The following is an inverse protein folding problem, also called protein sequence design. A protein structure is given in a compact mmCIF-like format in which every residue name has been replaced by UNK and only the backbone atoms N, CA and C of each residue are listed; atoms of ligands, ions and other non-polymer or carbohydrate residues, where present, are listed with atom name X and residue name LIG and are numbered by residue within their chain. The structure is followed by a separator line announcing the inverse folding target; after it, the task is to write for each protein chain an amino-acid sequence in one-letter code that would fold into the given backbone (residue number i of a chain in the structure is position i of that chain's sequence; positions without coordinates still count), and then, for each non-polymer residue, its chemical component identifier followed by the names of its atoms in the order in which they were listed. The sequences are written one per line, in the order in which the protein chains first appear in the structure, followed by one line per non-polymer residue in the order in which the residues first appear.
data_IF_659763446315
#
_entry.id   IF_659763446315
#
_cell.length_a   1.000
_cell.length_b   1.000
_cell.length_c   1.000
_cell.angle_alpha   90.00
_cell.angle_beta   90.00
_cell.angle_gamma   90.00
#
_symmetry.space_group_name_H-M   'P 1'
#
loop_
_entity.id
_entity.type
_entity.pdbx_description
1 polymer ?
#
# COMPACT_ATOMS: atom_id res chain seq x y z
N UNK A 1 -1.88 38.67 16.54
CA UNK A 1 -2.97 37.65 15.56
C UNK A 1 -1.63 36.81 15.36
N UNK A 2 -0.51 36.00 15.29
CA UNK A 2 0.14 35.59 14.52
C UNK A 2 -0.61 34.39 13.24
N UNK A 3 -0.28 34.80 11.88
CA UNK A 3 -1.05 33.64 11.41
C UNK A 3 -0.49 32.33 11.19
N UNK A 4 -1.19 31.26 11.41
CA UNK A 4 -0.64 30.13 11.52
C UNK A 4 -0.41 29.91 10.18
N UNK A 5 0.67 29.82 9.73
CA UNK A 5 1.38 29.32 8.32
C UNK A 5 0.53 27.58 7.99
N UNK A 6 -0.46 27.44 7.37
CA UNK A 6 -1.02 26.57 7.50
C UNK A 6 -0.94 25.71 5.71
N UNK A 7 -0.34 25.14 5.79
CA UNK A 7 0.03 24.45 4.13
C UNK A 7 -1.01 23.84 3.75
N UNK A 8 -1.71 24.06 2.57
CA UNK A 8 -2.21 23.33 1.64
C UNK A 8 -2.05 22.04 1.15
N UNK A 9 -2.52 20.90 1.84
CA UNK A 9 -2.18 19.73 1.62
C UNK A 9 -2.15 19.31 0.12
N UNK A 10 -2.87 20.25 -0.79
CA UNK A 10 -2.87 19.20 -2.14
C UNK A 10 -1.93 20.16 -2.84
N UNK A 11 -1.78 20.79 -2.27
CA UNK A 11 -0.06 22.11 -3.24
C UNK A 11 1.06 21.50 -3.00
N UNK A 12 0.83 20.92 -1.22
CA UNK A 12 2.15 20.30 -1.49
C UNK A 12 2.74 19.37 -1.56
N UNK A 13 1.42 18.23 -1.70
CA UNK A 13 1.16 16.75 -2.87
C UNK A 13 1.94 16.68 -4.00
N UNK A 14 1.32 18.11 -5.06
CA UNK A 14 1.59 18.07 -6.35
C UNK A 14 2.81 18.49 -6.34
N UNK A 15 3.27 19.91 -5.44
CA UNK A 15 5.10 20.08 -5.80
C UNK A 15 5.64 18.93 -5.28
N UNK A 16 5.42 18.03 -4.30
CA UNK A 16 5.97 16.81 -3.95
C UNK A 16 6.43 16.07 -5.20
N UNK A 17 5.22 15.20 -5.90
CA UNK A 17 5.34 14.92 -7.17
C UNK A 17 5.87 15.90 -8.74
N UNK A 18 5.90 16.87 -8.80
CA UNK A 18 6.39 17.41 -9.28
C UNK A 18 8.10 17.75 -8.82
N UNK A 19 8.45 17.31 -8.00
CA UNK A 19 10.22 17.56 -7.95
C UNK A 19 10.88 15.72 -7.76
N UNK A 20 9.61 14.65 -7.67
CA UNK A 20 10.15 13.32 -7.85
C UNK A 20 10.81 12.92 -9.40
N UNK A 21 12.06 12.93 -9.16
CA UNK A 21 13.20 12.53 -9.96
C UNK A 21 12.42 11.10 -10.58
N UNK A 22 13.14 10.79 -11.57
CA UNK A 22 13.25 9.31 -12.55
C UNK A 22 13.46 8.21 -11.40
N UNK A 23 14.73 8.09 -10.68
CA UNK A 23 14.50 7.54 -9.86
C UNK A 23 13.81 7.59 -8.62
N UNK A 24 13.26 8.25 -8.10
CA UNK A 24 12.00 7.94 -6.99
C UNK A 24 10.94 7.45 -7.45
N UNK A 25 10.44 7.37 -8.63
CA UNK A 25 9.14 7.55 -9.27
C UNK A 25 9.21 5.87 -10.12
N UNK A 26 10.19 5.15 -9.88
CA UNK A 26 10.89 4.19 -10.17
C UNK A 26 10.98 3.20 -9.61
N UNK A 27 11.29 3.59 -8.10
CA UNK A 27 11.52 3.25 -6.80
C UNK A 27 10.03 2.76 -6.67
N UNK A 28 8.38 3.38 -6.31
CA UNK A 28 7.74 3.23 -6.38
C UNK A 28 7.15 2.32 -6.90
N UNK A 29 7.78 1.27 -7.93
CA UNK A 29 7.26 0.57 -8.57
C UNK A 29 8.42 -0.53 -8.84
N UNK A 30 9.43 -0.48 -8.16
CA UNK A 30 10.35 -1.68 -8.02
C UNK A 30 10.03 -2.76 -7.55
N UNK A 31 10.95 -3.89 -7.83
CA UNK A 31 11.05 -5.02 -7.85
C UNK A 31 10.33 -5.67 -6.11
N UNK A 32 10.77 -4.90 -5.33
CA UNK A 32 10.32 -4.75 -3.77
C UNK A 32 8.86 -4.92 -3.73
N UNK A 33 8.26 -3.83 -4.33
CA UNK A 33 7.02 -3.22 -4.12
C UNK A 33 6.04 -4.19 -4.70
N UNK A 34 6.10 -4.39 -6.32
CA UNK A 34 5.75 -5.62 -7.03
C UNK A 34 5.70 -6.56 -6.40
N UNK A 35 6.82 -7.15 -5.51
CA UNK A 35 6.66 -8.68 -4.40
C UNK A 35 5.67 -8.60 -3.52
N UNK A 36 5.53 -7.10 -2.81
CA UNK A 36 4.36 -7.30 -2.10
C UNK A 36 3.29 -7.13 -2.43
N UNK A 37 2.65 -6.40 -3.56
CA UNK A 37 1.63 -6.56 -4.44
C UNK A 37 1.48 -7.87 -4.56
N UNK A 38 1.78 -8.17 -5.41
CA UNK A 38 1.95 -9.85 -5.67
C UNK A 38 1.75 -11.08 -4.57
N UNK A 39 1.64 -10.33 -3.17
CA UNK A 39 1.63 -11.17 -2.39
C UNK A 39 0.41 -11.00 -1.71
N UNK A 40 -0.21 -9.80 -1.67
CA UNK A 40 -1.54 -9.84 -1.48
C UNK A 40 -2.60 -10.21 -2.30
N UNK A 41 -2.30 -10.16 -3.76
CA UNK A 41 -3.05 -10.55 -4.91
C UNK A 41 -3.11 -12.50 -4.76
N UNK A 42 -2.00 -12.95 -4.29
CA UNK A 42 -1.95 -14.23 -4.27
C UNK A 42 -2.37 -14.64 -2.86
N UNK A 43 -2.44 -14.20 -2.04
CA UNK A 43 -3.14 -14.54 -0.65
C UNK A 43 -4.95 -14.32 -0.90
N UNK A 44 -5.26 -13.55 -1.76
CA UNK A 44 -6.86 -13.65 -2.53
C UNK A 44 -7.42 -15.14 -3.39
N UNK A 45 -6.48 -15.48 -4.22
CA UNK A 45 -5.88 -16.56 -4.54
C UNK A 45 -6.05 -17.55 -4.15
N UNK A 46 -4.87 -17.64 -3.13
CA UNK A 46 -5.29 -18.82 -2.40
C UNK A 46 -6.03 -19.21 -1.44
N UNK A 47 -6.77 -17.64 -0.78
CA UNK A 47 -7.93 -18.11 0.12
C UNK A 47 -9.41 -18.94 -1.37
N UNK A 48 -9.17 -18.26 -2.12
CA UNK A 48 -10.64 -18.93 -3.15
C UNK A 48 -10.28 -20.26 -3.66
N UNK A 49 -9.13 -21.09 -3.07
CA UNK A 49 -8.55 -22.60 -2.96
C UNK A 49 -8.64 -22.89 -1.82
N UNK A 50 -8.70 -21.85 -0.32
CA UNK A 50 -9.07 -22.84 0.76
C UNK A 50 -7.26 -22.97 1.36
N UNK A 51 -6.58 -22.57 0.56
CA UNK A 51 -5.08 -22.62 1.31
C UNK A 51 -4.58 -21.07 1.69
N UNK A 52 -5.46 -20.51 1.90
CA UNK A 52 -4.95 -18.99 3.06
C UNK A 52 -3.99 -19.40 4.32
N UNK A 53 -4.42 -20.49 5.22
CA UNK A 53 -3.53 -21.20 5.89
C UNK A 53 -1.58 -20.96 5.81
N UNK A 54 -1.14 -21.63 3.94
CA UNK A 54 -0.38 -22.30 4.00
C UNK A 54 0.36 -20.80 3.21
N UNK A 55 0.05 -19.52 3.18
CA UNK A 55 0.55 -18.03 3.34
C UNK A 55 0.54 -17.47 4.93
N UNK A 56 0.25 -18.43 5.70
CA UNK A 56 0.89 -17.83 7.46
C UNK A 56 1.72 -18.45 8.06
N UNK A 57 2.80 -17.71 7.98
CA UNK A 57 4.10 -18.18 8.51
C UNK A 57 3.89 -19.10 9.75
N UNK A 58 4.73 -20.52 10.24
CA UNK A 58 4.34 -21.33 11.06
C UNK A 58 4.76 -20.82 12.53
N UNK A 59 4.15 -20.31 13.24
CA UNK A 59 4.21 -19.36 14.32
C UNK A 59 3.45 -17.82 14.72
N UNK A 60 2.76 -17.76 14.20
CA UNK A 60 1.55 -16.52 13.84
C UNK A 60 1.08 -16.26 15.12
N UNK A 61 0.80 -15.44 15.55
CA UNK A 61 0.13 -15.48 17.01
C UNK A 61 -1.47 -15.78 16.79
N UNK A 62 -1.64 -16.89 18.05
CA UNK A 62 -3.08 -17.71 17.82
C UNK A 62 -4.21 -17.18 17.60
N UNK A 63 -5.14 -17.92 17.78
CA UNK A 63 -6.94 -17.60 17.61
C UNK A 63 -7.34 -16.67 17.69
N UNK A 64 -6.87 -15.63 18.73
CA UNK A 64 -7.56 -14.16 19.15
C UNK A 64 -7.36 -13.32 18.06
N UNK A 65 -6.43 -13.06 17.26
CA UNK A 65 -6.15 -11.77 16.29
C UNK A 65 -5.73 -12.45 14.69
N UNK A 66 -6.59 -13.30 14.27
CA UNK A 66 -6.34 -13.53 13.02
C UNK A 66 -5.82 -12.90 11.78
N UNK A 67 -6.83 -11.59 11.83
CA UNK A 67 -6.13 -10.40 10.74
C UNK A 67 -4.97 -10.05 11.10
N UNK A 68 -4.40 -10.06 12.58
CA UNK A 68 -3.25 -9.49 12.53
C UNK A 68 -2.07 -10.28 12.37
N UNK A 69 -2.01 -11.62 12.35
CA UNK A 69 -1.50 -12.81 12.43
C UNK A 69 -1.40 -13.32 10.88
N UNK A 70 -2.34 -12.98 9.72
CA UNK A 70 -2.28 -13.01 8.26
C UNK A 70 -1.66 -11.59 7.78
N UNK A 71 -1.96 -10.58 8.31
CA UNK A 71 -1.24 -9.54 7.72
C UNK A 71 0.58 -9.42 8.00
N UNK A 72 0.85 -9.94 9.38
CA UNK A 72 1.92 -10.17 9.88
C UNK A 72 3.10 -11.54 9.04
N UNK A 73 2.45 -12.97 8.70
CA UNK A 73 2.90 -13.83 8.13
C UNK A 73 2.74 -13.68 6.45
N UNK A 74 1.43 -12.59 6.07
CA UNK A 74 2.18 -12.41 4.72
C UNK A 74 3.15 -11.14 4.50
N UNK A 75 3.27 -10.25 5.38
CA UNK A 75 4.52 -9.48 5.69
C UNK A 75 5.83 -10.28 5.10
N UNK A 76 5.89 -11.23 6.44
CA UNK A 76 7.22 -11.71 7.08
C UNK A 76 7.36 -12.74 5.92
N UNK A 77 6.51 -13.48 4.66
CA UNK A 77 6.68 -14.06 3.06
C UNK A 77 7.57 -13.25 2.37
N UNK A 78 6.78 -11.71 2.58
CA UNK A 78 7.14 -11.05 1.25
C UNK A 78 8.56 -10.03 1.39
N UNK A 79 8.98 -10.09 2.91
CA UNK A 79 10.37 -9.43 3.45
C UNK A 79 11.05 -10.87 3.07
N UNK A 80 11.21 -11.86 3.13
CA UNK A 80 11.72 -13.41 2.63
C UNK A 80 12.15 -13.79 1.32
N UNK A 81 11.40 -13.23 0.92
CA UNK A 81 11.41 -13.60 -0.90
C UNK A 81 12.10 -12.43 -1.07
N UNK A 82 11.67 -11.30 -1.21
CA UNK A 82 12.68 -9.39 -1.08
C UNK A 82 14.45 -10.13 -0.50
N UNK A 83 14.27 -10.57 0.42
CA UNK A 83 15.80 -10.57 0.95
C UNK A 83 16.53 -11.57 -0.14
N UNK A 84 15.67 -12.91 0.22
CA UNK A 84 15.80 -13.83 -1.48
C UNK A 84 16.46 -13.48 -2.54
N UNK A 85 15.73 -12.82 -2.59
CA UNK A 85 15.87 -11.70 -4.42
C UNK A 85 17.52 -11.17 -4.30
N UNK A 86 17.81 -10.60 -3.21
CA UNK A 86 19.01 -9.94 -3.11
C UNK A 86 18.46 -8.33 -3.30
N UNK A 87 17.34 -7.83 -3.12
CA UNK A 87 16.61 -6.36 -3.02
C UNK A 87 16.68 -5.97 -1.45
N UNK A 88 17.50 -4.62 -2.27
CA UNK A 88 17.69 -3.82 -0.60
C UNK A 88 16.49 -2.26 -1.40
N UNK A 89 15.86 -2.27 -0.66
CA UNK A 89 14.73 -1.07 -1.18
C UNK A 89 14.25 -0.22 0.17
N UNK A 90 14.55 0.93 0.26
CA UNK A 90 13.60 1.64 0.79
C UNK A 90 12.00 1.79 0.78
N UNK A 91 11.71 2.14 -0.69
CA UNK A 91 10.28 1.44 -1.36
C UNK A 91 9.64 0.14 -0.77
N UNK A 92 10.69 -0.71 -1.03
CA UNK A 92 10.10 -2.16 -0.42
C UNK A 92 10.12 -1.66 1.53
N UNK A 93 10.51 -1.60 1.74
CA UNK A 93 10.47 -1.25 3.30
C UNK A 93 8.73 -0.42 3.63
N UNK A 94 8.69 0.31 2.78
CA UNK A 94 7.19 1.47 2.92
C UNK A 94 5.89 0.00 2.56
N UNK A 95 6.46 -0.26 1.20
CA UNK A 95 5.21 -1.08 -0.07
C UNK A 95 5.35 -2.26 1.34
N UNK A 96 6.51 -2.49 2.28
CA UNK A 96 5.89 -4.21 3.39
C UNK A 96 5.01 -3.02 4.68
N UNK A 97 4.76 -2.17 4.85
CA UNK A 97 4.11 -1.56 6.01
C UNK A 97 2.79 -1.16 5.05
N UNK A 98 2.95 -1.21 4.33
CA UNK A 98 1.49 -0.85 2.86
C UNK A 98 0.71 -1.71 2.90
N UNK A 99 1.38 -3.25 2.77
CA UNK A 99 0.85 -4.40 2.77
C UNK A 99 0.08 -4.77 3.95
N UNK A 100 0.95 -5.03 4.87
CA UNK A 100 0.27 -4.91 6.49
C UNK A 100 -0.87 -3.81 6.76
N UNK A 101 -1.00 -3.05 6.25
CA UNK A 101 -2.38 -1.69 6.62
C UNK A 101 -3.49 -2.47 5.57
N UNK A 102 -3.11 -2.93 4.19
CA UNK A 102 -3.97 -3.56 3.27
C UNK A 102 -5.05 -4.55 3.69
N UNK A 103 -4.30 -5.67 4.51
CA UNK A 103 -5.03 -6.89 5.01
C UNK A 103 -5.87 -6.21 6.22
N UNK A 104 -4.68 -5.78 7.37
CA UNK A 104 -5.76 -4.49 8.27
C UNK A 104 -7.25 -4.22 7.82
N UNK A 105 -7.33 -3.17 7.04
CA UNK A 105 -8.45 -2.38 6.53
C UNK A 105 -9.39 -3.53 5.55
N UNK A 106 -8.63 -4.45 4.78
CA UNK A 106 -9.60 -5.37 4.15
C UNK A 106 -10.59 -6.27 5.22
N UNK A 107 -9.75 -6.67 6.35
CA UNK A 107 -10.11 -6.69 7.92
C UNK A 107 -11.33 -6.27 8.23
N UNK A 108 -10.64 -5.15 8.36
CA UNK A 108 -11.74 -4.19 8.97
C UNK A 108 -13.25 -3.93 8.46
N UNK A 109 -13.15 -4.49 7.29
CA UNK A 109 -14.14 -4.11 6.61
C UNK A 109 -15.81 -5.04 6.59
N UNK A 110 -15.11 -6.24 7.25
CA UNK A 110 -15.86 -7.84 7.74
C UNK A 110 -16.15 -7.44 9.16
N UNK A 111 -15.99 -6.84 9.70
CA UNK A 111 -16.23 -6.21 11.31
C UNK A 111 -17.34 -5.56 11.83
N UNK A 112 -18.07 -6.37 12.02
CA UNK A 112 -19.51 -5.37 12.84
C UNK A 112 -18.56 -4.75 14.06
N UNK A 113 -18.44 -3.55 14.00
CA UNK A 113 -18.04 -2.49 15.12
C UNK A 113 -16.81 -2.27 15.46
N UNK A 114 -16.07 -2.15 14.02
CA UNK A 114 -14.90 -1.68 14.06
C UNK A 114 -13.40 -2.66 14.38
N UNK A 115 -13.94 -3.52 14.76
CA UNK A 115 -12.98 -4.30 15.64
C UNK A 115 -11.91 -5.33 14.78
N UNK A 116 -10.53 -5.45 15.13
CA UNK A 116 -9.85 -6.67 14.49
C UNK A 116 -10.13 -7.91 14.71
N UNK A 117 -11.13 -8.48 15.87
CA UNK A 117 -11.44 -9.72 16.06
C UNK A 117 -12.65 -10.12 14.91
N UNK A 118 -11.84 -10.37 13.64
CA UNK A 118 -12.79 -10.85 12.46
C UNK A 118 -12.28 -12.54 12.57
N UNK A 119 -13.79 -13.86 12.55
CA UNK A 119 -13.44 -14.58 12.32
C UNK A 119 -12.43 -15.43 10.99
N UNK A 120 -12.29 -16.23 11.30
CA UNK A 120 -10.75 -16.61 10.25
C UNK A 120 -11.33 -16.96 8.86
N UNK A 121 -12.30 -17.85 8.74
CA UNK A 121 -13.32 -18.31 7.36
C UNK A 121 -13.81 -16.83 7.26
N UNK A 122 -14.34 -15.98 8.27
CA UNK A 122 -14.85 -14.85 7.44
C UNK A 122 -14.12 -13.82 6.39
N UNK A 123 -12.56 -14.08 7.30
CA UNK A 123 -11.58 -13.15 6.15
C UNK A 123 -10.95 -13.83 4.80
N UNK A 124 -10.97 -15.31 5.51
CA UNK A 124 -10.68 -15.99 4.16
C UNK A 124 -12.15 -15.62 3.15
N UNK A 125 -13.65 -16.30 3.16
CA UNK A 125 -14.55 -15.73 2.13
C UNK A 125 -14.10 -14.67 2.05
N UNK A 126 -13.99 -13.47 2.75
CA UNK A 126 -14.09 -11.78 1.81
C UNK A 126 -12.65 -11.82 0.84
N UNK A 127 -11.30 -12.23 1.40
CA UNK A 127 -10.14 -12.46 0.50
C UNK A 127 -10.34 -13.44 -0.82
N UNK A 128 -10.85 -14.58 -0.47
CA UNK A 128 -11.61 -15.21 -1.55
C UNK A 128 -12.81 -14.59 -2.97
N UNK A 129 -13.76 -13.80 -2.17
CA UNK A 129 -14.56 -12.68 -2.62
C UNK A 129 -13.89 -11.85 -3.91
N UNK A 130 -12.65 -11.62 -3.56
CA UNK A 130 -11.73 -10.64 -4.64
C UNK A 130 -11.26 -11.19 -5.91
N UNK A 131 -10.82 -12.26 -5.80
CA UNK A 131 -10.17 -13.08 -6.87
C UNK A 131 -11.71 -13.84 -7.59
N UNK A 132 -12.79 -14.49 -6.99
CA UNK A 132 -13.34 -15.08 -7.57
C UNK A 132 -14.58 -14.29 -8.39
N UNK A 133 -14.88 -12.66 -7.51
CA UNK A 133 -15.83 -11.73 -8.38
C UNK A 133 -15.36 -10.83 -9.09
N UNK A 134 -13.90 -10.77 -9.77
CA UNK A 134 -12.89 -10.61 -10.89
C UNK A 134 -13.05 -9.07 -10.06
N UNK A 135 -12.03 -8.79 -8.81
CA UNK A 135 -11.95 -7.71 -8.18
C UNK A 135 -11.12 -7.52 -7.69
N UNK A 136 -9.84 -7.95 -8.52
CA UNK A 136 -8.13 -7.83 -8.19
C UNK A 136 -7.84 -6.64 -8.21
N UNK A 137 -8.27 -5.28 -8.83
CA UNK A 137 -8.22 -4.28 -9.40
C UNK A 137 -8.64 -3.40 -7.87
N UNK A 138 -9.39 -4.09 -7.29
CA UNK A 138 -10.05 -3.77 -5.67
C UNK A 138 -8.33 -3.12 -4.52
N UNK A 139 -8.17 -4.61 -4.56
CA UNK A 139 -7.04 -4.98 -3.60
C UNK A 139 -5.24 -4.23 -4.05
N UNK A 140 -5.56 -4.64 -5.54
CA UNK A 140 -4.14 -3.25 -6.09
C UNK A 140 -4.69 -1.76 -5.61
N UNK A 141 -6.08 -1.34 -5.80
CA UNK A 141 -6.08 0.23 -5.60
C UNK A 141 -5.94 0.27 -3.99
N UNK A 142 -6.20 -0.66 -3.11
CA UNK A 142 -6.42 -0.59 -1.44
C UNK A 142 -4.94 -0.48 -1.12
N UNK A 143 -4.16 -1.13 -1.64
CA UNK A 143 -2.49 -1.30 -1.86
C UNK A 143 -1.84 0.01 -1.85
N UNK A 144 -2.19 0.26 -3.57
CA UNK A 144 -1.37 1.72 -3.77
C UNK A 144 -1.95 3.24 -2.91
N UNK A 145 -3.11 3.06 -1.98
CA UNK A 145 -3.58 3.82 -1.31
C UNK A 145 -2.57 4.07 -0.39
N UNK A 146 -2.28 2.62 0.41
CA UNK A 146 -1.71 2.67 1.48
C UNK A 146 0.05 2.80 1.10
N UNK A 147 0.24 2.40 0.20
CA UNK A 147 1.25 2.66 0.02
C UNK A 147 2.06 4.08 -1.01
N UNK A 148 1.02 4.86 -0.93
CA UNK A 148 1.33 5.90 -1.32
C UNK A 148 1.39 7.18 -0.29
N UNK A 149 0.17 6.74 0.66
CA UNK A 149 0.20 7.16 1.94
C UNK A 149 1.50 7.22 2.75
N UNK A 150 2.42 5.77 2.71
CA UNK A 150 3.32 5.87 3.55
C UNK A 150 4.36 6.52 2.77
N UNK A 151 4.64 6.18 1.59
CA UNK A 151 5.30 6.79 0.83
C UNK A 151 5.50 8.32 0.78
N UNK A 152 4.48 9.42 0.80
CA UNK A 152 4.10 10.70 0.78
C UNK A 152 4.32 10.96 2.18
N UNK A 153 4.51 9.82 3.55
CA UNK A 153 4.58 10.88 4.88
C UNK A 153 5.77 10.76 4.93
N UNK A 154 7.00 9.33 4.21
CA UNK A 154 7.92 9.44 4.07
C UNK A 154 8.63 10.51 3.49
N UNK A 155 8.39 10.84 2.63
CA UNK A 155 8.57 12.12 1.50
C UNK A 155 9.01 13.51 2.74
N UNK A 156 7.83 13.75 3.32
CA UNK A 156 7.53 15.19 4.14
C UNK A 156 8.38 14.79 5.24
N UNK A 157 8.46 13.49 5.63
CA UNK A 157 9.36 13.20 7.09
C UNK A 157 11.00 13.38 6.83
N UNK A 158 11.63 12.97 5.63
CA UNK A 158 12.68 13.08 5.41
C UNK A 158 12.84 14.52 5.04
N UNK A 159 12.10 15.40 4.50
CA UNK A 159 12.47 16.47 3.91
C UNK A 159 12.14 18.54 4.74
N UNK A 160 11.58 17.62 5.96
CA UNK A 160 10.56 19.21 7.04
C UNK A 160 11.79 18.97 8.14
N UNK A 161 12.53 18.22 8.69
CA UNK A 161 13.25 18.12 9.67
C UNK A 161 14.08 19.52 10.04
N UNK A 162 14.70 20.05 9.13
CA UNK A 162 14.90 21.14 9.07
C UNK A 162 14.49 22.63 9.21
N UNK A 163 12.67 22.69 8.66
CA UNK A 163 12.22 23.67 9.61
C UNK A 163 11.35 23.49 10.72
N UNK A 164 11.54 22.43 11.61
CA UNK A 164 11.13 22.22 12.97
C UNK A 164 11.51 23.37 13.83
N UNK A 165 11.18 23.68 14.43
CA UNK A 165 11.15 24.75 15.43
C UNK A 165 11.39 26.25 14.84
N UNK A 166 11.20 26.88 13.51
CA UNK A 166 10.55 27.70 12.79
C UNK A 166 9.18 28.35 12.74
N UNK A 167 9.03 29.04 12.47
CA UNK A 167 7.74 30.22 12.49
C UNK A 167 6.72 29.32 11.67
N UNK A 168 7.51 28.84 10.19
CA UNK A 168 6.22 27.70 9.46
C UNK A 168 6.36 26.30 10.30
N UNK A 169 6.74 26.12 11.21
CA UNK A 169 6.73 24.71 12.05
C UNK A 169 7.34 24.59 13.04
N UNK A 170 6.14 25.03 14.55
CA UNK A 170 6.96 25.63 15.90
C UNK A 170 7.47 24.67 16.33
N UNK A 171 6.39 23.31 16.12
CA UNK A 171 6.48 22.06 17.18
C UNK A 171 6.97 20.91 16.25
N UNK A 172 7.66 19.86 16.88
CA UNK A 172 7.56 18.39 16.50
C UNK A 172 6.31 17.81 16.54
N UNK A 173 5.14 18.50 17.16
CA UNK A 173 3.54 18.14 17.38
C UNK A 173 2.62 18.53 15.71
N UNK A 174 3.06 19.68 15.33
CA UNK A 174 2.48 20.51 14.24
C UNK A 174 3.40 19.91 12.19
N UNK A 175 4.67 19.40 12.94
CA UNK A 175 4.83 18.61 11.93
C UNK A 175 4.59 17.35 11.85
N UNK A 176 3.81 16.42 12.50
CA UNK A 176 3.37 15.50 12.11
C UNK A 176 2.05 15.26 12.22
N UNK A 177 1.50 16.58 12.61
CA UNK A 177 -0.01 16.46 12.27
C UNK A 177 -0.41 16.96 10.50
N UNK A 178 0.85 17.70 9.96
CA UNK A 178 1.14 18.15 8.56
C UNK A 178 1.57 16.78 7.65
N UNK A 179 1.88 15.60 8.70
CA UNK A 179 2.22 14.72 7.82
C UNK A 179 1.28 13.65 7.67
N UNK A 180 0.25 13.98 8.69
CA UNK A 180 -0.89 12.72 8.94
C UNK A 180 -1.77 13.41 8.32
N UNK A 181 -1.82 14.89 8.10
CA UNK A 181 -3.02 15.64 6.58
C UNK A 181 -2.57 15.26 5.39
N UNK A 182 -1.29 15.07 5.16
CA UNK A 182 -1.07 14.85 3.56
C UNK A 182 -0.84 13.06 3.42
N UNK A 183 -0.89 12.43 4.63
CA UNK A 183 -1.11 11.06 4.14
C UNK A 183 -2.76 10.57 3.73
N UNK A 184 -3.60 11.51 5.16
CA UNK A 184 -4.97 11.62 4.38
C UNK A 184 -5.43 12.55 3.27
N UNK A 185 -4.78 13.24 3.07
CA UNK A 185 -5.15 13.87 1.77
C UNK A 185 -4.81 12.84 0.68
N UNK A 186 -3.57 12.14 0.44
CA UNK A 186 -2.61 11.40 0.03
C UNK A 186 -3.96 10.11 -0.55
N UNK A 187 -4.55 9.89 0.82
CA UNK A 187 -5.39 8.58 0.37
C UNK A 187 -6.50 9.03 -0.37
N UNK A 188 -7.17 9.91 0.38
CA UNK A 188 -8.42 10.76 -0.73
C UNK A 188 -8.12 10.47 -2.00
N UNK A 189 -7.43 11.59 -2.20
CA UNK A 189 -7.49 11.55 -3.50
C UNK A 189 -6.99 9.94 -4.64
N UNK A 190 -5.82 9.45 -4.19
CA UNK A 190 -5.46 7.80 -4.57
C UNK A 190 -6.48 6.91 -4.67
N UNK A 191 -7.35 7.28 -3.74
CA UNK A 191 -8.98 6.25 -3.39
C UNK A 191 -9.67 6.54 -4.61
N UNK A 192 -9.68 7.31 -5.21
CA UNK A 192 -10.53 7.96 -6.42
C UNK A 192 -9.75 7.12 -7.96
N UNK A 193 -8.77 6.76 -8.05
CA UNK A 193 -8.27 6.24 -9.04
C UNK A 193 -8.70 4.90 -9.66
N UNK A 194 -9.19 5.30 -10.74
CA UNK A 194 -9.88 4.08 -11.31
C UNK A 194 -8.77 2.76 -12.27
N UNK A 195 -9.02 1.64 -11.39
CA UNK A 195 -8.14 0.51 -11.85
C UNK A 195 -8.82 -0.50 -12.40
N UNK A 196 -10.22 0.17 -12.84
CA UNK A 196 -10.71 -1.51 -13.29
C UNK A 196 -10.70 -1.95 -13.90
N UNK A 197 -9.87 -1.29 -15.05
CA UNK A 197 -9.55 -1.54 -16.89
C UNK A 197 -7.94 -2.40 -16.23
N UNK A 198 -7.56 -2.72 -15.18
CA UNK A 198 -6.17 -3.54 -14.97
C UNK A 198 -6.91 -4.91 -14.65
N UNK A 199 -7.85 -5.11 -14.41
CA UNK A 199 -8.92 -6.45 -13.52
C UNK A 199 -8.21 -7.40 -14.97
N UNK A 200 -8.02 -7.51 -16.27
CA UNK A 200 -7.77 -8.47 -16.77
C UNK A 200 -5.93 -9.08 -16.83
N UNK A 201 -5.13 -7.71 -17.18
CA UNK A 201 -4.08 -7.70 -16.60
C UNK A 201 -3.24 -8.51 -15.69
N UNK A 202 -3.96 -8.22 -14.13
CA UNK A 202 -4.14 -8.18 -13.08
C UNK A 202 -4.16 -10.11 -13.15
N UNK A 203 -5.47 -10.48 -12.89
CA UNK A 203 -5.59 -11.65 -13.28
C UNK A 203 -4.63 -12.26 -14.75
N UNK A 204 -4.37 -12.21 -15.73
CA UNK A 204 -3.69 -12.98 -16.28
C UNK A 204 -2.01 -13.33 -16.05
N UNK A 205 -1.35 -11.66 -15.03
CA UNK A 205 -0.32 -12.13 -14.38
C UNK A 205 -0.17 -13.31 -13.52
N UNK A 206 -0.99 -13.15 -12.16
CA UNK A 206 -1.75 -13.88 -11.33
C UNK A 206 -1.48 -15.99 -12.10
N UNK A 207 -2.23 -15.66 -13.23
CA UNK A 207 -2.42 -17.27 -13.94
C UNK A 207 -1.01 -17.43 -14.32
N UNK A 208 0.27 -16.97 -13.99
CA UNK A 208 1.41 -17.46 -14.87
C UNK A 208 2.13 -18.10 -13.66
N UNK A 209 1.99 -19.41 -14.77
CA UNK A 209 2.90 -20.72 -13.22
C UNK A 209 4.48 -20.13 -12.91
N UNK A 210 5.20 -19.49 -14.03
CA UNK A 210 6.54 -18.90 -13.92
C UNK A 210 6.43 -17.70 -12.95
N UNK A 211 7.30 -17.94 -11.79
CA UNK A 211 7.50 -16.31 -11.06
C UNK A 211 8.07 -15.49 -11.23
N UNK A 212 8.88 -15.46 -12.24
CA UNK A 212 9.74 -13.95 -12.89
C UNK A 212 8.70 -13.78 -13.78
N UNK A 213 8.27 -14.53 -14.78
CA UNK A 213 7.30 -13.71 -15.86
C UNK A 213 6.04 -13.45 -15.20
N UNK A 214 5.54 -13.68 -14.02
CA UNK A 214 4.01 -12.83 -13.15
C UNK A 214 4.87 -11.65 -12.62
N UNK A 215 6.51 -11.84 -11.76
CA UNK A 215 6.75 -10.62 -11.56
C UNK A 215 6.80 -9.28 -12.54
N UNK A 216 7.00 -9.76 -14.04
CA UNK A 216 7.24 -8.83 -14.91
C UNK A 216 6.05 -7.95 -15.42
N UNK A 217 4.69 -8.93 -15.12
CA UNK A 217 3.34 -8.56 -15.66
C UNK A 217 3.11 -7.44 -14.42
N UNK A 218 2.91 -7.85 -13.34
CA UNK A 218 2.40 -7.31 -12.37
C UNK A 218 3.93 -5.90 -12.25
N UNK A 219 5.07 -5.96 -12.58
CA UNK A 219 5.35 -4.70 -12.37
C UNK A 219 4.29 -3.07 -13.63
N UNK A 220 4.41 -4.16 -15.08
CA UNK A 220 3.81 -3.22 -15.69
C UNK A 220 2.18 -2.73 -15.10
N UNK A 221 1.40 -3.37 -14.52
CA UNK A 221 0.13 -3.37 -13.69
C UNK A 221 0.42 -2.02 -12.56
N UNK A 222 1.57 -2.39 -11.84
CA UNK A 222 1.86 -1.49 -10.78
C UNK A 222 2.74 -0.50 -11.40
N UNK A 223 3.60 0.06 -12.24
CA UNK A 223 3.60 1.19 -12.70
C UNK A 223 2.77 2.04 -13.83
N UNK A 224 1.86 1.66 -14.01
CA UNK A 224 0.94 2.34 -14.13
C UNK A 224 -0.19 2.47 -13.48
N UNK A 225 -0.57 1.62 -12.26
CA UNK A 225 -1.42 2.50 -11.25
C UNK A 225 -0.32 3.75 -10.75
N UNK A 226 0.67 3.51 -10.63
CA UNK A 226 1.86 4.35 -9.82
C UNK A 226 1.73 5.92 -10.51
N UNK A 227 1.67 5.17 -12.38
CA UNK A 227 1.37 6.43 -12.86
C UNK A 227 0.05 7.44 -12.96
N UNK A 228 -0.84 6.89 -12.78
CA UNK A 228 -2.16 7.19 -12.61
C UNK A 228 -2.56 7.89 -11.19
N UNK A 229 -1.79 7.68 -9.96
CA UNK A 229 -1.97 7.71 -8.77
C UNK A 229 -1.05 9.47 -8.53
N UNK A 230 0.05 8.83 -8.90
CA UNK A 230 0.92 10.75 -9.33
C UNK A 230 0.48 11.36 -10.22
N UNK A 231 -0.32 11.39 -11.08
CA UNK A 231 -1.47 12.17 -12.12
C UNK A 231 -1.99 12.84 -11.24
N UNK A 232 -3.16 12.25 -10.64
CA UNK A 232 -3.94 12.30 -9.67
C UNK A 232 -3.52 13.00 -8.51
N UNK A 233 -2.73 12.73 -7.80
CA UNK A 233 -1.93 13.72 -7.05
C UNK A 233 -1.32 15.20 -7.52
N UNK A 234 -1.07 14.71 -8.91
CA UNK A 234 -0.21 16.19 -9.23
C UNK A 234 -1.71 17.12 -9.90
N UNK A 235 -2.31 16.53 -10.44
CA UNK A 235 -3.86 17.64 -10.68
C UNK A 235 -4.32 18.14 -9.79
N UNK A 236 -4.52 17.57 -8.27
CA UNK A 236 -5.45 17.72 -7.36
C UNK A 236 -4.90 19.28 -6.25
N UNK A 237 -3.70 19.67 -6.52
CA UNK A 237 -3.36 20.85 -6.24
C UNK A 237 -3.17 21.75 -7.15
N UNK A 238 -3.54 22.04 -8.68
CA UNK A 238 -3.26 22.80 -9.84
C UNK A 238 -5.10 23.23 -9.85
#
# INVERSE_FOLDING_TARGET
MYRQYNPNPLEVLSRIVSALDRPARAGLSDAATVCCLERLLNASAAAARGGLGELVSPGAPGPRAPAIGLAAGIKDDADRRISQRGVSSRYGDIALQALGSSILELAGQIGEGGGLQVAPDRLQTHLAGFYAQSRLHSLTSTFLVHDFEHAFRYFVARDIPQFVGTEALPTVAESVQLQDRIAGTCRLVTGGVDLGDSEGETRGALEQPDPEQRIRLLHGVLRDAVGRGLSALASAGG
#
